data_IF_388148305273
#
_entry.id   IF_388148305273
#
_cell.length_a   1.000
_cell.length_b   1.000
_cell.length_c   1.000
_cell.angle_alpha   90.00
_cell.angle_beta   90.00
_cell.angle_gamma   90.00
#
_symmetry.space_group_name_H-M   'P 1'
#
loop_
_entity.id
_entity.type
_entity.pdbx_description
1 polymer ?
#
# COMPACT_ATOMS: atom_id res chain seq x y z
N UNK A 1 2.30 -13.90 -10.99
CA UNK A 1 1.70 -13.73 -9.85
C UNK A 1 1.85 -12.32 -9.25
N UNK A 2 0.28 -11.75 -8.88
CA UNK A 2 0.30 -10.33 -8.76
C UNK A 2 0.52 -9.95 -7.15
N UNK A 3 0.77 -8.63 -6.82
CA UNK A 3 0.86 -8.68 -5.55
C UNK A 3 -0.21 -7.45 -5.02
N UNK A 4 -0.84 -6.99 -4.06
CA UNK A 4 -1.58 -6.23 -3.81
C UNK A 4 -1.20 -5.47 -2.87
N UNK A 5 -0.80 -4.07 -3.13
CA UNK A 5 -0.50 -3.21 -2.12
C UNK A 5 -1.58 -2.65 -1.19
N UNK A 6 -2.05 -2.53 -0.07
CA UNK A 6 -3.04 -2.17 0.51
C UNK A 6 -2.48 -0.75 1.14
N UNK A 7 -3.30 0.55 1.25
CA UNK A 7 -2.46 1.14 1.75
C UNK A 7 -4.13 1.82 2.81
N UNK A 8 -3.91 1.92 4.41
CA UNK A 8 -5.00 2.59 5.07
C UNK A 8 -4.52 3.47 5.33
N UNK A 9 -4.86 4.84 5.49
CA UNK A 9 -5.36 6.00 6.00
C UNK A 9 -5.90 6.38 7.07
N UNK A 10 -5.31 7.28 7.84
CA UNK A 10 -5.34 7.65 9.78
C UNK A 10 -6.76 8.34 9.40
N UNK A 11 -7.28 8.81 8.62
CA UNK A 11 -8.71 9.34 8.36
C UNK A 11 -9.89 8.32 8.05
N UNK A 12 -10.63 8.14 9.05
CA UNK A 12 -12.21 7.15 8.61
C UNK A 12 -12.52 7.40 7.70
N UNK A 13 -12.75 8.61 7.22
CA UNK A 13 -13.68 8.93 5.81
C UNK A 13 -13.11 8.42 4.69
N UNK A 14 -11.44 8.11 4.87
CA UNK A 14 -10.72 7.75 3.77
C UNK A 14 -10.87 6.60 3.65
N UNK A 15 -11.03 5.84 2.46
CA UNK A 15 -11.52 4.56 1.98
C UNK A 15 -9.79 3.78 1.48
N UNK A 16 -9.55 2.79 1.72
CA UNK A 16 -8.40 2.18 2.01
C UNK A 16 -8.18 2.01 -0.04
N UNK A 17 -6.60 2.48 -0.01
CA UNK A 17 -6.41 2.33 -1.57
C UNK A 17 -5.85 0.79 -1.64
N UNK A 18 -5.82 0.43 -2.93
CA UNK A 18 -5.46 -0.85 -3.57
C UNK A 18 -4.71 -0.42 -4.73
N UNK A 19 -3.31 -0.77 -5.21
CA UNK A 19 -2.66 -1.36 -6.16
C UNK A 19 -2.15 -2.47 -6.61
N UNK A 20 -2.05 -3.03 -7.64
CA UNK A 20 -1.79 -3.90 -8.09
C UNK A 20 -0.49 -3.77 -9.17
N UNK A 21 0.71 -5.07 -8.34
CA UNK A 21 2.01 -4.49 -8.75
C UNK A 21 2.09 -6.26 -9.04
N UNK A 22 2.99 -6.11 -10.89
CA UNK A 22 2.84 -7.57 -11.18
C UNK A 22 4.79 -7.99 -10.39
N UNK A 23 5.51 -7.24 -9.80
CA UNK A 23 7.06 -6.99 -9.31
C UNK A 23 6.79 -6.97 -8.01
N UNK A 24 7.28 -7.96 -6.95
CA UNK A 24 7.23 -7.99 -5.66
C UNK A 24 8.23 -6.62 -4.91
N UNK A 25 9.09 -6.57 -5.74
CA UNK A 25 10.41 -5.18 -5.05
C UNK A 25 9.42 -3.77 -5.48
N UNK A 26 8.94 -3.69 -6.48
CA UNK A 26 8.41 -2.50 -6.89
C UNK A 26 7.03 -2.12 -5.87
N UNK A 27 6.74 -3.60 -5.39
CA UNK A 27 5.76 -3.34 -4.50
C UNK A 27 5.94 -2.74 -3.06
N UNK A 28 7.23 -3.23 -2.56
CA UNK A 28 7.52 -2.71 -1.65
C UNK A 28 8.37 -1.81 -1.30
N UNK A 29 8.74 -1.33 -2.68
CA UNK A 29 9.54 0.14 -3.08
C UNK A 29 8.45 1.23 -2.69
N UNK A 30 7.36 0.80 -3.10
CA UNK A 30 6.02 1.80 -3.30
C UNK A 30 5.48 1.48 -1.54
N UNK A 31 5.40 0.71 -0.96
CA UNK A 31 4.98 0.73 -0.02
C UNK A 31 5.83 1.26 1.13
N UNK A 32 6.99 1.40 1.23
CA UNK A 32 7.86 2.55 2.06
C UNK A 32 7.50 3.32 1.77
N UNK A 33 7.51 3.90 0.57
CA UNK A 33 7.10 5.67 0.39
C UNK A 33 5.74 5.78 0.53
N UNK A 34 4.72 5.27 0.82
CA UNK A 34 3.47 5.03 1.20
C UNK A 34 3.80 5.57 2.69
N UNK A 35 4.68 4.83 3.71
CA UNK A 35 4.66 4.87 4.81
C UNK A 35 5.06 5.74 5.59
N UNK A 36 6.03 6.94 4.48
CA UNK A 36 6.62 8.07 5.13
C UNK A 36 5.64 8.96 4.77
N UNK A 37 4.61 8.85 4.58
CA UNK A 37 3.52 10.01 4.69
C UNK A 37 2.37 9.72 5.74
N UNK A 38 2.89 11.30 6.17
CA UNK A 38 1.83 11.69 7.45
C UNK A 38 0.64 11.34 7.54
N UNK A 39 -0.25 10.97 6.34
CA UNK A 39 -1.75 10.70 5.78
C UNK A 39 -1.91 9.38 6.21
N UNK A 40 -0.51 8.47 6.02
CA UNK A 40 -0.88 6.59 5.85
C UNK A 40 -0.83 6.57 7.29
N UNK A 41 -1.74 5.35 8.04
CA UNK A 41 -1.51 4.76 8.93
C UNK A 41 -0.67 3.67 9.10
N UNK A 42 -0.74 2.74 7.79
CA UNK A 42 0.16 1.96 7.32
C UNK A 42 0.23 1.39 6.07
N UNK A 43 0.72 1.09 5.25
CA UNK A 43 0.62 -0.35 3.91
C UNK A 43 0.65 -1.14 4.43
N UNK A 44 0.65 -2.57 3.42
CA UNK A 44 0.65 -3.62 3.65
C UNK A 44 0.52 -4.63 1.66
N UNK A 45 1.44 -5.43 1.98
CA UNK A 45 1.44 -6.22 0.88
C UNK A 45 1.11 -7.67 0.70
N UNK A 46 -0.35 -8.23 -0.02
CA UNK A 46 -0.82 -9.48 0.37
C UNK A 46 -0.60 -10.20 -1.21
N UNK A 47 -0.49 -10.90 -1.24
CA UNK A 47 -0.45 -12.14 -2.51
C UNK A 47 -1.99 -12.16 -2.92
N UNK A 48 -1.76 -11.33 -4.49
CA UNK A 48 -3.55 -11.38 -5.32
C UNK A 48 -3.31 -12.00 -6.32
#
# INVERSE_FOLDING_TARGET
>A
MKWKLIIVYKDRNLKNDEVIFEDKAKAEYFKEHYQQNDCVAYAKIIAG
#
